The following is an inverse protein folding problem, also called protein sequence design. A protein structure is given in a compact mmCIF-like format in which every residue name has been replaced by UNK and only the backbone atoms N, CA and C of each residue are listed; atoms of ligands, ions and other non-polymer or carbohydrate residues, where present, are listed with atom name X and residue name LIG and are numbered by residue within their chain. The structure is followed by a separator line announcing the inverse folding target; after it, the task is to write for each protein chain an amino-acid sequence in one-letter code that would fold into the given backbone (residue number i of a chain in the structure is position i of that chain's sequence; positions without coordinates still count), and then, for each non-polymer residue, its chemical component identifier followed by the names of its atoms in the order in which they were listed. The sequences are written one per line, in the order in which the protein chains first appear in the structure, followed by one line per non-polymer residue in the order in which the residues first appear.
data_IF_215305944767
#
_entry.id   IF_215305944767
#
_cell.length_a   1.000
_cell.length_b   1.000
_cell.length_c   1.000
_cell.angle_alpha   90.00
_cell.angle_beta   90.00
_cell.angle_gamma   90.00
#
_symmetry.space_group_name_H-M   'P 1'
#
loop_
_entity.id
_entity.type
_entity.pdbx_description
1 polymer ?
#
# COMPACT_ATOMS: atom_id res chain seq x y z
N UNK A 1 -20.19 -1.17 -16.50
CA UNK A 1 -20.23 -2.85 -15.42
C UNK A 1 -20.89 -3.91 -16.30
N UNK A 2 -22.37 -3.68 -16.95
CA UNK A 2 -22.84 -4.61 -17.63
C UNK A 2 -22.07 -5.23 -19.04
N UNK A 3 -20.85 -3.77 -19.69
CA UNK A 3 -20.15 -4.10 -20.66
C UNK A 3 -19.28 -5.37 -20.36
N UNK A 4 -18.48 -5.37 -19.49
CA UNK A 4 -17.46 -6.43 -18.65
C UNK A 4 -18.47 -7.75 -18.68
N UNK A 5 -19.25 -7.35 -17.85
CA UNK A 5 -20.16 -8.57 -17.56
C UNK A 5 -20.09 -9.74 -18.78
N UNK A 6 -20.99 -9.09 -19.75
CA UNK A 6 -20.90 -9.56 -20.99
C UNK A 6 -19.69 -10.35 -21.89
N UNK A 7 -18.70 -9.78 -21.62
CA UNK A 7 -17.64 -10.01 -21.78
C UNK A 7 -17.27 -11.57 -20.57
N UNK A 8 -18.18 -12.02 -19.98
CA UNK A 8 -17.61 -13.01 -19.10
C UNK A 8 -16.62 -12.52 -17.69
N UNK A 9 -16.18 -11.22 -18.01
CA UNK A 9 -15.75 -10.60 -16.50
C UNK A 9 -15.72 -10.47 -15.44
N UNK A 10 -15.36 -10.59 -14.14
CA UNK A 10 -16.00 -10.58 -12.79
C UNK A 10 -16.07 -8.85 -12.64
N UNK A 11 -17.45 -8.49 -12.89
CA UNK A 11 -17.35 -7.31 -12.28
C UNK A 11 -17.33 -6.98 -11.09
N UNK A 12 -16.81 -7.20 -9.85
CA UNK A 12 -16.54 -7.22 -8.98
C UNK A 12 -14.71 -6.89 -8.87
N UNK A 13 -14.25 -8.05 -9.44
CA UNK A 13 -12.82 -7.79 -9.69
C UNK A 13 -12.30 -6.50 -10.32
N UNK A 14 -13.07 -6.39 -11.46
CA UNK A 14 -12.99 -5.22 -12.18
C UNK A 14 -12.86 -4.13 -11.64
N UNK A 15 -13.92 -4.16 -10.55
CA UNK A 15 -14.71 -2.56 -10.04
C UNK A 15 -13.15 -2.25 -9.08
N UNK A 16 -12.94 -3.51 -8.28
CA UNK A 16 -11.30 -3.29 -7.17
C UNK A 16 -10.33 -3.11 -7.91
N UNK A 17 -9.59 -3.54 -9.24
CA UNK A 17 -8.80 -3.58 -9.50
C UNK A 17 -8.99 -2.26 -10.75
N UNK A 18 -9.81 -1.12 -10.95
CA UNK A 18 -10.00 -0.10 -11.45
C UNK A 18 -9.65 1.22 -10.30
N UNK A 19 -10.00 0.99 -9.20
CA UNK A 19 -9.85 1.87 -7.72
C UNK A 19 -8.69 1.66 -6.76
N UNK A 20 -7.64 0.16 -7.36
CA UNK A 20 -6.75 0.65 -7.28
C UNK A 20 -5.09 1.66 -7.21
N UNK A 21 -4.87 1.94 -6.19
CA UNK A 21 -3.37 2.69 -6.52
C UNK A 21 -2.19 2.06 -5.95
N UNK A 22 -1.45 2.59 -6.83
CA UNK A 22 0.45 1.82 -6.98
C UNK A 22 0.83 2.82 -6.39
N UNK A 23 1.57 3.29 -5.09
CA UNK A 23 2.03 4.21 -4.41
C UNK A 23 3.56 3.81 -4.73
N UNK A 24 4.04 2.50 -4.40
CA UNK A 24 5.47 2.06 -5.23
C UNK A 24 5.99 2.85 -6.70
N UNK A 25 5.06 2.87 -7.18
CA UNK A 25 5.19 3.83 -8.42
C UNK A 25 5.39 5.09 -8.29
N UNK A 26 4.61 5.59 -7.57
CA UNK A 26 4.39 7.12 -7.19
C UNK A 26 5.39 7.89 -6.12
N UNK A 27 5.62 7.30 -5.56
CA UNK A 27 6.72 7.93 -4.49
C UNK A 27 7.75 7.74 -5.26
N UNK A 28 8.69 7.21 -5.87
CA UNK A 28 9.59 7.62 -6.94
C UNK A 28 9.86 8.61 -7.84
N UNK A 29 8.30 9.07 -8.35
CA UNK A 29 8.03 10.58 -8.61
C UNK A 29 8.06 11.45 -8.14
N UNK A 30 7.01 11.65 -6.64
CA UNK A 30 7.25 12.53 -5.92
C UNK A 30 8.90 13.02 -5.82
N UNK A 31 9.34 12.59 -5.33
CA UNK A 31 10.69 12.02 -4.82
C UNK A 31 11.68 12.96 -5.84
N UNK A 32 11.54 12.50 -7.08
CA UNK A 32 12.41 12.97 -8.05
C UNK A 32 11.84 14.80 -8.52
N UNK A 33 10.52 15.23 -8.76
CA UNK A 33 9.91 16.56 -8.55
C UNK A 33 10.11 16.93 -7.16
N UNK A 34 10.53 16.55 -6.16
CA UNK A 34 10.67 17.63 -4.81
C UNK A 34 9.39 18.02 -4.85
N UNK A 35 8.69 17.15 -4.69
CA UNK A 35 7.29 17.47 -3.99
C UNK A 35 6.80 16.98 -2.53
N UNK A 36 7.98 15.65 -1.93
CA UNK A 36 7.39 15.14 -1.14
C UNK A 36 7.88 16.04 0.23
N UNK A 37 7.17 15.93 0.89
CA UNK A 37 6.45 17.43 1.92
C UNK A 37 5.94 18.61 1.46
N UNK A 38 5.86 18.41 0.76
CA UNK A 38 4.71 20.02 0.50
C UNK A 38 3.21 19.39 0.41
N UNK A 39 2.33 20.49 0.75
CA UNK A 39 1.12 20.17 0.97
C UNK A 39 0.07 19.39 -0.13
N UNK A 40 0.95 19.87 -1.40
CA UNK A 40 0.35 18.74 -2.75
C UNK A 40 0.83 17.58 -2.20
N UNK A 41 2.02 17.20 -2.48
CA UNK A 41 2.58 15.99 -2.05
C UNK A 41 1.91 15.01 -1.05
N UNK A 42 1.93 15.64 0.20
CA UNK A 42 1.04 15.21 1.27
C UNK A 42 -0.53 14.20 1.27
N UNK A 43 -1.02 15.85 0.03
CA UNK A 43 -2.64 15.31 -0.18
C UNK A 43 -2.61 13.69 -1.41
N UNK A 44 -1.45 13.77 -2.47
CA UNK A 44 -1.16 12.81 -3.53
C UNK A 44 -1.05 11.50 -2.24
N UNK A 45 -0.14 11.37 -1.83
CA UNK A 45 0.29 10.18 -0.55
C UNK A 45 -0.75 9.60 0.66
N UNK A 46 -1.92 11.17 0.81
CA UNK A 46 -2.76 10.48 1.62
C UNK A 46 -3.81 9.53 0.82
N UNK A 47 -4.48 10.39 -0.15
CA UNK A 47 -5.30 9.97 -1.72
C UNK A 47 -4.79 8.53 -1.82
N UNK A 48 -3.52 8.17 -2.48
CA UNK A 48 -2.93 7.27 -2.91
C UNK A 48 -3.10 5.98 -2.19
N UNK A 49 -2.75 6.24 -0.63
CA UNK A 49 -2.71 5.11 0.68
C UNK A 49 -4.34 4.57 0.94
N UNK A 50 -5.17 5.64 1.05
CA UNK A 50 -6.91 4.73 0.90
C UNK A 50 -6.81 4.10 -0.47
N UNK A 51 -5.97 4.72 -1.83
CA UNK A 51 -6.61 4.28 -2.93
C UNK A 51 -5.73 2.76 -3.26
N UNK A 52 -4.86 2.53 -2.17
CA UNK A 52 -4.30 1.40 -2.30
C UNK A 52 -4.67 0.34 -1.15
N UNK A 53 -4.97 0.69 0.08
CA UNK A 53 -5.83 0.09 1.53
C UNK A 53 -6.84 -0.48 1.25
N UNK A 54 -8.01 0.51 0.43
CA UNK A 54 -9.76 0.30 0.43
C UNK A 54 -9.63 -1.17 -0.54
N UNK A 55 -9.33 -1.54 -1.87
CA UNK A 55 -9.54 -2.46 -2.56
C UNK A 55 -9.16 -3.49 -1.87
N UNK A 56 -7.77 -3.26 -0.89
CA UNK A 56 -7.28 -4.51 -0.64
C UNK A 56 -8.17 -4.71 0.54
N UNK A 57 -8.41 -3.95 1.12
CA UNK A 57 -9.78 -4.49 2.19
C UNK A 57 -10.94 -5.13 1.24
N UNK A 58 -11.51 -4.18 0.30
CA UNK A 58 -12.18 -4.97 -0.30
C UNK A 58 -12.13 -6.36 -0.96
N UNK A 59 -10.98 -6.28 -1.38
CA UNK A 59 -10.98 -7.42 -1.94
C UNK A 59 -10.72 -9.02 -0.50
N UNK A 60 -10.57 -8.79 0.56
CA UNK A 60 -10.22 -9.43 1.81
C UNK A 60 -11.85 -9.78 1.91
N UNK A 61 -12.75 -8.85 1.77
CA UNK A 61 -14.27 -9.14 2.17
C UNK A 61 -15.30 -9.75 1.29
N UNK A 62 -14.73 -8.91 0.09
CA UNK A 62 -15.91 -9.32 -1.27
C UNK A 62 -15.53 -10.84 -2.39
N UNK A 63 -14.01 -10.83 -2.14
CA UNK A 63 -13.66 -12.15 -2.86
C UNK A 63 -13.32 -13.01 -1.92
N UNK A 64 -13.55 -13.35 -0.96
CA UNK A 64 -13.56 -14.45 0.79
C UNK A 64 -14.45 -15.04 -0.02
N UNK A 65 -13.60 -16.44 -0.76
CA UNK A 65 -14.67 -18.17 -0.29
C UNK A 65 -15.38 -17.99 0.97
N UNK A 66 -15.44 -17.57 1.94
CA UNK A 66 -15.72 -17.50 3.37
C UNK A 66 -17.12 -16.73 3.37
N UNK A 67 -17.85 -17.54 4.25
CA UNK A 67 -19.36 -16.25 4.32
C UNK A 67 -19.13 -15.45 5.53
N UNK A 68 -19.41 -14.67 4.98
CA UNK A 68 -19.59 -13.14 5.57
C UNK A 68 -18.72 -12.82 6.89
N UNK A 69 -19.68 -13.72 7.69
CA UNK A 69 -19.43 -13.76 9.42
C UNK A 69 -17.92 -14.29 9.53
N UNK A 70 -17.37 -15.33 8.91
CA UNK A 70 -16.12 -16.05 8.97
C UNK A 70 -14.71 -15.08 8.21
N UNK A 71 -15.30 -14.61 7.10
CA UNK A 71 -14.21 -12.96 7.02
C UNK A 71 -13.93 -12.32 7.92
N UNK A 72 -15.14 -11.93 8.70
CA UNK A 72 -15.13 -11.01 9.97
C UNK A 72 -14.16 -11.53 11.35
N UNK A 73 -14.75 -12.59 11.50
CA UNK A 73 -13.60 -13.32 12.42
C UNK A 73 -12.13 -13.54 11.92
N UNK A 74 -11.83 -14.26 10.70
CA UNK A 74 -10.49 -13.94 10.26
C UNK A 74 -9.71 -12.40 10.18
N UNK A 75 -10.35 -11.62 9.64
CA UNK A 75 -10.04 -10.06 10.00
C UNK A 75 -9.89 -9.80 11.31
N UNK A 76 -10.79 -9.95 11.82
CA UNK A 76 -10.76 -9.77 13.55
C UNK A 76 -9.45 -9.99 14.04
N UNK A 77 -9.52 -11.26 13.91
CA UNK A 77 -8.17 -12.77 14.65
C UNK A 77 -6.80 -11.92 14.05
N UNK A 78 -6.79 -11.48 12.70
CA UNK A 78 -5.73 -10.59 12.13
C UNK A 78 -5.48 -9.62 13.19
N UNK A 79 -6.31 -8.63 13.00
CA UNK A 79 -6.19 -7.25 13.39
C UNK A 79 -5.72 -7.45 14.70
N UNK A 80 -6.38 -8.27 15.81
CA UNK A 80 -6.14 -8.65 17.14
C UNK A 80 -4.49 -9.02 17.51
N UNK A 81 -4.04 -10.30 16.16
CA UNK A 81 -2.55 -10.31 16.20
C UNK A 81 -1.73 -9.06 16.15
N UNK A 82 -1.84 -7.98 15.51
CA UNK A 82 -1.43 -6.75 14.81
C UNK A 82 -1.14 -6.27 16.05
N UNK A 83 -2.40 -5.86 16.56
CA UNK A 83 -2.75 -4.85 18.15
C UNK A 83 -1.55 -5.81 18.83
N UNK A 84 -1.67 -7.05 19.08
CA UNK A 84 -0.86 -7.35 20.37
C UNK A 84 1.02 -7.28 19.52
N UNK A 85 1.64 -8.01 18.39
CA UNK A 85 2.24 -7.49 17.61
C UNK A 85 3.17 -5.69 18.49
N UNK A 86 1.87 -4.60 17.91
CA UNK A 86 1.95 -3.13 18.16
C UNK A 86 2.12 -2.92 19.55
N UNK A 87 1.24 -3.85 21.04
CA UNK A 87 1.40 -3.53 22.27
C UNK A 87 2.69 -4.18 22.77
N UNK A 88 3.17 -5.59 22.32
CA UNK A 88 4.01 -6.08 23.89
C UNK A 88 5.38 -5.03 23.65
N UNK A 89 5.79 -4.62 22.47
CA UNK A 89 7.11 -4.08 22.52
C UNK A 89 7.01 -2.57 23.30
N UNK A 90 5.72 -2.54 23.01
CA UNK A 90 6.22 -0.62 23.67
C UNK A 90 5.21 -0.93 24.80
N UNK A 91 4.72 -2.19 25.88
CA UNK A 91 4.72 -1.81 27.24
C UNK A 91 6.34 -2.46 27.55
N UNK A 92 7.34 -3.18 26.78
CA UNK A 92 8.26 -3.49 27.00
C UNK A 92 9.47 -2.27 26.99
N UNK A 93 8.98 -1.46 26.15
CA UNK A 93 10.04 -0.14 26.48
C UNK A 93 9.72 0.43 26.86
N UNK A 94 8.31 0.72 27.53
CA UNK A 94 7.97 1.73 28.82
C UNK A 94 8.32 1.25 30.03
N UNK A 95 8.73 -0.03 30.21
CA UNK A 95 9.40 -0.51 31.55
C UNK A 95 10.90 -0.93 31.65
N UNK A 96 11.54 -0.84 30.67
CA UNK A 96 12.84 -1.40 30.08
C UNK A 96 13.47 0.05 29.23
N UNK A 97 13.87 0.75 29.75
CA UNK A 97 14.71 1.97 29.18
C UNK A 97 16.14 0.98 28.13
N UNK A 98 16.18 -0.12 28.75
CA UNK A 98 17.33 -0.82 28.07
C UNK A 98 17.43 -1.49 26.81
N UNK A 99 15.98 -1.63 26.32
CA UNK A 99 15.52 -2.36 24.72
C UNK A 99 15.57 -1.35 24.03
N UNK A 100 14.84 -0.15 24.56
CA UNK A 100 14.92 1.39 23.84
C UNK A 100 16.30 1.66 23.23
N UNK A 101 17.10 1.90 24.36
CA UNK A 101 18.56 2.35 23.75
C UNK A 101 19.33 1.58 23.20
N UNK A 102 18.75 -0.01 23.57
CA UNK A 102 19.78 -1.27 22.85
C UNK A 102 19.39 -1.05 21.20
N UNK A 103 18.25 -0.28 21.04
CA UNK A 103 17.46 -0.08 19.69
C UNK A 103 17.95 1.39 18.78
N UNK A 104 17.96 2.27 19.83
CA UNK A 104 18.77 3.54 19.16
C UNK A 104 20.16 3.89 19.04
N UNK A 105 20.79 3.12 19.80
CA UNK A 105 21.92 3.41 20.08
C UNK A 105 22.78 2.18 19.27
N UNK A 106 22.07 0.52 19.20
CA UNK A 106 22.35 0.28 17.70
C UNK A 106 22.17 0.23 16.70
N UNK A 107 21.39 1.17 16.22
CA UNK A 107 20.40 1.42 15.30
C UNK A 107 21.40 1.90 14.09
N UNK A 108 22.77 2.74 14.26
CA UNK A 108 23.94 3.41 13.44
C UNK A 108 25.16 2.30 13.44
N UNK A 109 24.81 0.98 14.08
CA UNK A 109 25.75 -0.22 14.50
C UNK A 109 25.75 -0.97 13.11
N UNK A 110 26.89 -1.47 12.74
CA UNK A 110 26.91 -2.57 11.89
C UNK A 110 26.37 -3.73 11.89
N UNK A 111 25.60 -3.51 12.59
CA UNK A 111 24.94 -5.13 12.68
C UNK A 111 23.69 -5.28 12.30
N UNK A 112 23.45 -3.81 11.76
CA UNK A 112 21.47 -3.58 10.92
C UNK A 112 20.54 -4.19 11.31
N UNK A 113 20.61 -4.56 12.87
CA UNK A 113 19.36 -4.99 13.76
C UNK A 113 17.97 -4.60 13.78
N UNK A 114 18.12 -3.13 13.45
CA UNK A 114 16.49 -2.28 13.37
C UNK A 114 15.84 -3.53 11.38
N UNK A 115 17.21 -3.22 10.75
CA UNK A 115 16.60 -3.88 9.25
C UNK A 115 16.36 -5.48 9.46
N UNK A 116 16.79 -6.53 10.11
CA UNK A 116 16.42 -7.59 10.80
C UNK A 116 15.23 -8.11 11.37
N UNK A 117 15.59 -6.99 12.44
CA UNK A 117 13.67 -7.05 13.08
C UNK A 117 12.75 -6.84 12.16
N UNK A 118 13.09 -5.63 11.20
CA UNK A 118 12.09 -5.19 9.80
C UNK A 118 11.56 -6.28 8.88
N UNK A 119 12.44 -7.01 8.58
CA UNK A 119 12.32 -8.02 7.41
C UNK A 119 11.80 -9.04 8.45
N UNK A 120 12.08 -10.21 9.36
CA UNK A 120 11.47 -10.43 10.39
C UNK A 120 9.86 -10.57 11.04
N UNK A 121 9.85 -8.80 11.51
CA UNK A 121 8.15 -8.52 11.47
C UNK A 121 7.36 -8.70 10.31
N UNK A 122 8.16 -7.96 8.90
CA UNK A 122 7.58 -9.09 7.55
C UNK A 122 7.04 -9.60 7.12
N UNK A 123 7.96 -10.31 7.40
CA UNK A 123 7.79 -11.96 6.72
C UNK A 123 6.96 -12.70 7.99
N UNK A 124 7.17 -12.50 9.34
CA UNK A 124 5.94 -12.84 9.88
C UNK A 124 4.84 -12.69 9.68
N UNK A 125 4.45 -11.22 9.63
CA UNK A 125 3.16 -10.82 9.10
C UNK A 125 2.26 -11.19 8.07
N UNK A 126 3.31 -11.18 7.22
CA UNK A 126 2.85 -11.96 5.78
C UNK A 126 2.54 -13.32 6.15
N UNK A 127 3.30 -14.18 6.47
CA UNK A 127 3.39 -16.00 6.77
C UNK A 127 1.83 -15.76 7.70
N UNK A 128 1.52 -14.98 8.87
CA UNK A 128 0.32 -14.77 9.19
C UNK A 128 -0.84 -14.34 8.02
N UNK A 129 -0.66 -13.80 7.49
CA UNK A 129 -2.00 -13.77 6.77
C UNK A 129 -2.06 -14.13 5.22
N UNK A 130 -0.93 -15.16 5.30
CA UNK A 130 -0.53 -15.97 4.16
C UNK A 130 -1.94 -17.39 5.03
N UNK A 131 -1.78 -18.00 6.18
CA UNK A 131 -2.17 -18.70 7.23
C UNK A 131 -3.61 -18.36 6.84
N UNK A 132 -4.33 -17.42 6.89
CA UNK A 132 -5.31 -16.94 7.37
C UNK A 132 -6.11 -16.78 5.54
N UNK A 133 -5.51 -17.26 4.91
CA UNK A 133 -5.92 -17.05 3.17
C UNK A 133 -6.62 -15.37 3.23
N UNK A 134 -5.60 -14.42 3.80
CA UNK A 134 -5.92 -13.22 3.38
C UNK A 134 -4.88 -13.06 2.41
N UNK A 135 -4.43 -11.69 2.08
CA UNK A 135 -3.86 -11.22 0.70
C UNK A 135 -2.81 -10.55 1.56
N UNK A 136 -1.33 -11.23 1.22
CA UNK A 136 0.25 -10.76 2.09
C UNK A 136 0.41 -9.71 1.58
N UNK A 137 -0.63 -8.70 0.96
CA UNK A 137 -0.26 -7.42 1.07
C UNK A 137 -0.63 -6.30 2.26
N UNK A 138 -1.37 -6.85 3.03
CA UNK A 138 -2.40 -6.88 4.39
C UNK A 138 -1.59 -6.86 5.21
N UNK A 139 -0.52 -8.12 5.02
CA UNK A 139 0.48 -8.32 6.03
C UNK A 139 1.36 -7.75 6.05
N UNK A 140 2.08 -7.11 5.01
CA UNK A 140 2.84 -6.31 4.67
C UNK A 140 2.90 -5.00 5.07
N UNK A 141 1.46 -4.29 5.25
CA UNK A 141 0.79 -2.86 5.71
C UNK A 141 0.56 -3.19 6.92
N UNK A 142 0.36 -3.99 7.71
CA UNK A 142 0.42 -3.87 9.02
C UNK A 142 1.63 -4.49 10.36
N UNK A 143 2.73 -4.71 9.32
CA UNK A 143 4.26 -5.09 9.41
C UNK A 143 4.84 -3.10 9.62
N UNK A 144 4.46 -2.65 8.15
CA UNK A 144 4.94 -1.31 8.02
C UNK A 144 4.31 -0.38 8.84
N UNK A 145 2.83 -0.31 9.76
CA UNK A 145 2.17 0.18 10.27
C UNK A 145 2.65 0.06 11.70
N UNK A 146 3.17 -0.99 12.37
CA UNK A 146 3.29 -1.43 13.43
C UNK A 146 5.08 -0.66 13.82
N UNK A 147 5.81 -0.88 12.53
CA UNK A 147 6.87 -0.54 12.85
C UNK A 147 6.99 1.24 13.16
N UNK A 148 5.96 1.67 12.22
CA UNK A 148 5.97 3.38 12.52
C UNK A 148 5.16 3.66 13.79
N UNK A 149 4.68 2.63 14.39
CA UNK A 149 4.09 2.70 15.54
C UNK A 149 5.33 3.03 17.08
N UNK A 150 6.18 1.55 16.42
CA UNK A 150 6.81 1.74 17.48
C UNK A 150 8.15 2.61 17.25
N UNK A 151 8.45 3.14 16.31
CA UNK A 151 10.03 4.00 15.95
C UNK A 151 9.19 5.11 15.60
N UNK A 152 8.04 6.44 16.12
CA UNK A 152 7.61 7.30 15.65
C UNK A 152 8.19 8.37 15.02
N UNK A 153 9.08 8.85 15.56
CA UNK A 153 10.65 9.49 15.16
C UNK A 153 11.34 9.12 13.76
N UNK A 154 10.68 7.98 13.25
CA UNK A 154 11.63 7.29 12.31
C UNK A 154 13.34 7.37 12.34
N UNK A 155 13.59 6.22 12.33
CA UNK A 155 14.92 6.10 11.63
C UNK A 155 15.61 6.51 10.09
N UNK A 156 15.69 7.77 9.68
CA UNK A 156 16.34 7.72 8.28
C UNK A 156 17.78 6.75 7.76
N UNK A 157 18.29 6.21 8.80
CA UNK A 157 19.20 5.24 7.90
C UNK A 157 18.09 3.85 8.01
N UNK A 158 17.27 3.45 8.53
CA UNK A 158 16.22 2.64 8.28
C UNK A 158 15.76 2.58 6.90
N UNK A 159 15.12 4.04 6.86
CA UNK A 159 14.06 4.01 5.91
C UNK A 159 14.65 3.90 4.43
N UNK A 160 16.12 4.70 4.11
CA UNK A 160 17.28 4.78 3.42
C UNK A 160 17.58 3.18 3.12
N UNK A 161 17.69 2.41 3.94
CA UNK A 161 18.06 0.90 3.73
C UNK A 161 17.13 0.03 3.03
N UNK A 162 15.66 0.90 3.51
CA UNK A 162 14.61 -0.14 2.95
C UNK A 162 14.25 0.26 1.83
N UNK A 163 14.43 1.70 1.36
CA UNK A 163 14.17 2.09 -0.20
C UNK A 163 15.33 1.48 -1.09
N UNK A 164 16.73 1.51 -0.55
CA UNK A 164 17.63 0.62 -1.45
C UNK A 164 17.18 -0.86 -1.80
N UNK A 165 17.08 -1.57 -0.51
CA UNK A 165 16.69 -2.77 -0.68
C UNK A 165 14.99 -2.56 -2.05
N UNK A 166 14.15 -1.80 -1.44
CA UNK A 166 12.71 -1.75 -2.02
C UNK A 166 13.10 -1.08 -3.72
N UNK A 167 13.49 0.15 -3.84
CA UNK A 167 13.11 0.43 -5.06
C UNK A 167 14.34 -0.20 -5.76
N UNK A 168 15.22 -0.55 -5.47
CA UNK A 168 16.47 -1.00 -6.07
C UNK A 168 16.45 -2.19 -6.35
N UNK A 169 15.77 -3.08 -6.20
CA UNK A 169 16.15 -4.63 -6.20
C UNK A 169 14.16 -4.87 -6.20
N UNK A 170 13.40 -4.82 -5.16
CA UNK A 170 12.21 -5.66 -5.33
C UNK A 170 11.14 -5.48 -6.07
N UNK A 171 11.08 -3.71 -6.35
CA UNK A 171 10.16 -3.58 -7.14
C UNK A 171 10.72 -3.69 -8.54
N UNK A 172 11.60 -3.61 -8.93
CA UNK A 172 12.04 -3.87 -10.41
C UNK A 172 11.59 -5.20 -10.68
N UNK A 173 11.89 -6.05 -9.69
CA UNK A 173 11.70 -7.56 -10.27
C UNK A 173 10.61 -7.98 -9.89
N UNK A 174 9.51 -7.15 -9.09
CA UNK A 174 8.47 -7.54 -8.93
C UNK A 174 7.59 -7.07 -10.25
N UNK A 175 7.75 -5.94 -11.23
CA UNK A 175 7.61 -5.50 -12.05
C UNK A 175 7.83 -6.36 -13.63
N UNK A 176 9.32 -7.04 -13.81
CA UNK A 176 9.53 -7.65 -14.40
C UNK A 176 8.63 -9.33 -14.73
N UNK A 177 8.46 -10.25 -12.94
CA UNK A 177 7.73 -11.03 -13.06
C UNK A 177 5.89 -10.89 -13.41
N UNK A 178 5.94 -9.59 -13.26
CA UNK A 178 3.95 -9.32 -13.06
C UNK A 178 4.07 -8.71 -14.34
N UNK A 179 5.02 -8.59 -15.50
CA UNK A 179 4.58 -8.23 -16.85
C UNK A 179 5.20 -9.45 -17.57
N UNK A 180 5.98 -10.49 -17.13
CA UNK A 180 5.87 -12.03 -17.77
C UNK A 180 5.09 -12.39 -17.34
N UNK A 181 4.16 -12.47 -16.44
CA UNK A 181 2.76 -13.10 -16.19
C UNK A 181 1.53 -12.72 -17.23
N UNK A 182 1.66 -11.58 -18.10
CA UNK A 182 0.55 -11.03 -18.47
C UNK A 182 0.53 -11.83 -19.73
N UNK A 183 -0.92 -12.55 -20.44
CA UNK A 183 -0.86 -13.28 -21.52
C UNK A 183 -1.59 -11.86 -22.54
N UNK A 184 -0.35 -11.85 -23.23
CA UNK A 184 -0.05 -10.46 -24.09
C UNK A 184 -1.27 -11.33 -25.44
N UNK A 185 -1.47 -12.01 -25.53
CA UNK A 185 -2.25 -12.53 -26.84
C UNK A 185 -3.90 -12.66 -26.32
N UNK A 186 -4.05 -12.78 -25.23
CA UNK A 186 -5.23 -12.70 -24.51
C UNK A 186 -5.65 -11.15 -24.64
N UNK A 187 -4.76 -10.20 -24.52
CA UNK A 187 -5.09 -8.86 -23.94
C UNK A 187 -5.12 -8.60 -26.19
N UNK A 188 -4.51 -8.44 -26.45
CA UNK A 188 -4.27 -8.38 -28.14
C UNK A 188 -5.40 -8.96 -28.78
N UNK A 189 -5.91 -9.77 -28.43
CA UNK A 189 -7.20 -10.39 -29.40
C UNK A 189 -8.62 -9.65 -28.75
N UNK A 190 -8.44 -8.68 -27.81
CA UNK A 190 -9.27 -8.28 -27.39
C UNK A 190 -9.22 -6.53 -27.11
N UNK A 191 -9.13 -5.90 -28.51
CA UNK A 191 -8.30 -4.46 -28.10
C UNK A 191 -9.69 -3.06 -27.49
N UNK A 192 -10.85 -3.40 -27.83
CA UNK A 192 -11.89 -2.67 -27.53
C UNK A 192 -12.01 -2.69 -26.20
N UNK A 193 -11.58 -3.76 -25.17
CA UNK A 193 -11.92 -4.38 -23.90
C UNK A 193 -10.72 -3.55 -23.27
N UNK A 194 -9.32 -3.35 -23.96
CA UNK A 194 -8.51 -2.96 -23.37
C UNK A 194 -8.65 -1.33 -23.21
N UNK A 195 -9.12 -0.61 -24.36
CA UNK A 195 -9.46 0.67 -24.80
C UNK A 195 -10.11 1.18 -23.78
N UNK A 196 -11.45 -0.01 -23.30
CA UNK A 196 -12.44 0.78 -22.39
C UNK A 196 -11.98 0.70 -21.27
N UNK A 197 -10.94 -0.40 -20.63
CA UNK A 197 -10.58 -0.25 -19.24
C UNK A 197 -9.89 1.05 -18.92
N UNK A 198 -8.93 1.32 -19.77
CA UNK A 198 -7.63 2.57 -19.70
C UNK A 198 -8.56 3.90 -19.65
N UNK A 199 -9.72 3.83 -20.73
CA UNK A 199 -10.46 4.67 -20.29
C UNK A 199 -11.77 5.24 -19.05
N UNK A 200 -12.12 4.13 -18.78
CA UNK A 200 -12.51 4.18 -17.38
C UNK A 200 -11.96 4.05 -15.98
N UNK A 201 -10.53 3.36 -16.14
CA UNK A 201 -9.44 3.82 -15.24
C UNK A 201 -9.06 5.46 -15.14
N UNK A 202 -9.16 6.07 -16.62
CA UNK A 202 -8.57 7.45 -16.19
C UNK A 202 -9.75 8.27 -15.82
N UNK A 203 -11.17 7.88 -16.45
CA UNK A 203 -12.41 8.49 -16.06
C UNK A 203 -12.74 8.44 -13.92
N UNK A 204 -12.89 7.41 -13.75
CA UNK A 204 -12.82 6.57 -12.27
C UNK A 204 -11.64 7.45 -11.33
N UNK A 205 -10.68 7.35 -11.80
CA UNK A 205 -9.44 8.21 -11.11
C UNK A 205 -9.39 9.96 -11.05
N UNK A 206 -9.50 10.26 -12.08
CA UNK A 206 -9.19 11.80 -12.60
C UNK A 206 -10.22 12.74 -12.40
N UNK A 207 -11.56 12.06 -12.39
CA UNK A 207 -13.09 12.79 -12.42
C UNK A 207 -13.19 13.21 -10.71
N UNK A 208 -13.04 12.50 -9.95
CA UNK A 208 -12.90 12.40 -8.60
C UNK A 208 -12.15 13.26 -7.60
N UNK A 209 -10.72 13.39 -8.00
CA UNK A 209 -9.77 13.92 -7.75
C UNK A 209 -9.93 15.88 -8.17
N UNK A 210 -10.37 15.41 -9.27
CA UNK A 210 -10.59 16.83 -10.27
C UNK A 210 -12.00 17.48 -9.53
N UNK A 211 -12.51 16.86 -9.37
CA UNK A 211 -14.20 17.61 -8.36
C UNK A 211 -13.62 17.75 -6.91
N UNK A 212 -12.82 16.55 -6.03
CA UNK A 212 -12.06 17.53 -4.80
C UNK A 212 -11.54 18.37 -4.74
N UNK A 213 -10.68 18.75 -5.26
CA UNK A 213 -9.87 19.61 -5.75
C UNK A 213 -10.04 21.24 -6.25
N UNK A 214 -11.46 20.81 -6.67
CA UNK A 214 -12.46 21.94 -7.44
C UNK A 214 -13.11 22.59 -6.00
N UNK A 215 -13.77 21.64 -5.67
CA UNK A 215 -14.44 21.67 -4.01
C UNK A 215 -13.50 22.75 -3.23
N UNK A 216 -12.62 22.17 -2.87
CA UNK A 216 -11.58 22.11 -1.90
C UNK A 216 -10.65 23.87 -2.30
N UNK A 217 -11.59 24.70 -2.96
CA UNK A 217 -11.00 26.08 -3.47
C UNK A 217 -11.49 26.91 -2.28
N UNK A 218 -11.36 26.95 -0.93
CA UNK A 218 -11.62 27.31 0.38
C UNK A 218 -10.68 27.35 0.86
N UNK A 219 -9.76 26.93 1.44
CA UNK A 219 -8.86 26.56 2.18
C UNK A 219 -7.09 26.56 1.43
N UNK A 220 -6.95 26.59 -0.27
CA UNK A 220 -6.06 26.25 -0.47
C UNK A 220 -5.46 26.92 -1.54
N UNK A 221 -5.05 28.09 -1.72
CA UNK A 221 -4.85 28.79 -3.33
C UNK A 221 -3.68 27.86 -4.28
N UNK A 222 -3.76 26.87 -4.62
CA UNK A 222 -3.45 26.22 -5.77
C UNK A 222 -3.73 27.11 -6.96
N UNK A 223 -2.68 27.71 -7.22
CA UNK A 223 -2.80 28.61 -8.47
C UNK A 223 -3.40 27.69 -9.58
N UNK A 224 -4.24 28.30 -10.81
CA UNK A 224 -4.92 27.56 -11.67
C UNK A 224 -3.84 27.05 -12.94
N UNK A 225 -2.56 27.32 -12.31
CA UNK A 225 -1.29 26.60 -13.18
C UNK A 225 -0.75 25.37 -12.96
N UNK A 226 -0.80 24.89 -11.09
CA UNK A 226 -0.53 23.27 -10.68
C UNK A 226 -1.68 22.53 -11.40
N UNK A 227 -2.83 22.74 -11.86
CA UNK A 227 -3.88 21.72 -12.01
C UNK A 227 -3.92 21.02 -12.79
N UNK A 228 -3.03 21.41 -13.82
CA UNK A 228 -3.01 20.48 -15.09
C UNK A 228 -1.72 20.14 -15.87
N UNK A 229 -0.59 19.86 -14.52
CA UNK A 229 0.46 19.54 -15.26
C UNK A 229 1.07 18.38 -14.10
#
# INVERSE_FOLDING_TARGET
LPFFAKQGIDGIATVIALTTTALGTLMPILKERNLEGTPIGDAIISYGTWGELGPILAMAILLSTRTGWQTMLVLGAFLTICLLCAMLPTKALKTGHRLYRFLTDNANTSSQTLMRLTTFLLIFLVTISALFELDAVLGAFAAGFILRYIIPDGSKSLEMKLEGVGYGFLIPVFFVVSGAAINVRAVAGRPALLVAFIVMLMLIRAVPVYVALSLDKRENPLSSHHRVT
#
